data_IF_072650634993
#
_entry.id   IF_072650634993
#
_cell.length_a   1.000
_cell.length_b   1.000
_cell.length_c   1.000
_cell.angle_alpha   90.00
_cell.angle_beta   90.00
_cell.angle_gamma   90.00
#
_symmetry.space_group_name_H-M   'P 1'
#
loop_
_entity.id
_entity.type
_entity.pdbx_description
1 polymer ?
#
# COMPACT_ATOMS: atom_id res chain seq x y z
N UNK A 1 -0.65 -18.42 12.32
CA UNK A 1 -0.59 -17.53 13.09
C UNK A 1 -0.30 -15.99 13.07
N UNK A 2 1.01 -15.28 14.03
CA UNK A 2 0.82 -13.92 13.88
C UNK A 2 -0.05 -13.13 14.58
N UNK A 3 -0.16 -12.02 14.34
CA UNK A 3 -1.39 -11.01 15.00
C UNK A 3 -2.82 -11.26 14.75
N UNK A 4 -3.12 -12.64 13.95
CA UNK A 4 -4.37 -13.19 13.46
C UNK A 4 -5.19 -13.49 14.64
N UNK A 5 -6.15 -12.32 15.48
CA UNK A 5 -7.26 -12.72 16.76
C UNK A 5 -8.28 -12.66 16.23
N UNK A 6 -9.71 -12.47 17.10
CA UNK A 6 -10.30 -11.60 17.23
C UNK A 6 -11.43 -12.68 18.23
N UNK A 7 -12.25 -11.93 18.87
CA UNK A 7 -13.48 -12.39 19.59
C UNK A 7 -14.76 -11.99 19.01
N UNK A 8 -15.37 -12.69 19.32
CA UNK A 8 -17.49 -12.96 19.41
C UNK A 8 -17.74 -11.82 20.50
N UNK A 9 -18.61 -10.31 20.25
CA UNK A 9 -19.03 -9.67 21.60
C UNK A 9 -20.54 -10.27 20.82
N UNK A 10 -21.43 -10.81 21.98
CA UNK A 10 -22.76 -10.66 22.07
C UNK A 10 -23.49 -9.32 21.58
N UNK A 11 -24.39 -10.03 20.22
CA UNK A 11 -25.15 -8.48 20.02
C UNK A 11 -24.79 -7.63 18.88
N UNK A 12 -23.22 -7.82 18.88
CA UNK A 12 -21.93 -6.58 17.98
C UNK A 12 -21.06 -6.81 17.02
N UNK A 13 -21.03 -8.57 17.06
CA UNK A 13 -20.28 -9.36 15.92
C UNK A 13 -19.03 -9.59 16.63
N UNK A 14 -18.30 -9.59 15.75
CA UNK A 14 -16.46 -10.14 15.57
C UNK A 14 -15.86 -8.66 16.22
N UNK A 15 -15.15 -8.76 16.95
CA UNK A 15 -13.87 -7.61 16.94
C UNK A 15 -12.54 -8.38 16.41
N UNK A 16 -12.36 -7.75 15.61
CA UNK A 16 -10.66 -8.42 15.40
C UNK A 16 -9.57 -6.87 15.30
N UNK A 17 -8.52 -7.29 15.41
CA UNK A 17 -7.48 -6.54 15.47
C UNK A 17 -6.97 -5.80 14.28
N UNK A 18 -7.26 -4.23 14.31
CA UNK A 18 -6.87 -4.03 12.76
C UNK A 18 -7.20 -4.01 11.77
N UNK A 19 -6.80 -3.31 10.89
CA UNK A 19 -7.63 -3.73 8.95
C UNK A 19 -6.35 -4.71 8.16
N UNK A 20 -6.98 -5.76 7.64
CA UNK A 20 -6.32 -6.56 6.31
C UNK A 20 -6.56 -6.18 5.32
N UNK A 21 -5.43 -5.09 4.61
CA UNK A 21 -5.61 -4.88 2.95
C UNK A 21 -5.24 -6.22 2.51
N UNK A 22 -5.41 -6.84 1.07
CA UNK A 22 -5.21 -7.43 0.61
C UNK A 22 -4.60 -7.21 -1.29
N UNK A 23 -3.40 -7.95 -1.65
CA UNK A 23 -3.52 -7.06 -3.04
C UNK A 23 -3.45 -8.61 -4.56
N UNK A 24 -4.71 -8.16 -5.17
CA UNK A 24 -4.77 -9.15 -6.70
C UNK A 24 -3.84 -10.01 -6.44
N UNK A 25 -2.27 -9.48 -6.45
CA UNK A 25 -1.64 -10.80 -6.22
C UNK A 25 -0.91 -11.65 -5.37
N UNK A 26 -1.92 -12.08 -4.22
CA UNK A 26 -1.38 -12.71 -2.93
C UNK A 26 -2.11 -14.00 -3.53
N UNK A 27 -1.38 -14.68 -4.62
CA UNK A 27 -1.65 -15.85 -5.15
C UNK A 27 -1.94 -17.37 -3.86
N UNK A 28 -1.07 -17.71 -3.28
CA UNK A 28 -1.35 -18.50 -2.28
C UNK A 28 -2.47 -18.16 -1.56
N UNK A 29 -2.91 -17.03 -1.02
CA UNK A 29 -3.83 -16.62 0.15
C UNK A 29 -5.31 -16.94 -0.72
N UNK A 30 -5.13 -16.65 -2.24
CA UNK A 30 -6.41 -16.76 -3.04
C UNK A 30 -6.57 -18.29 -2.99
N UNK A 31 -5.62 -19.32 -3.60
CA UNK A 31 -5.54 -20.50 -3.54
C UNK A 31 -6.16 -21.43 -2.29
N UNK A 32 -5.61 -20.80 -0.97
CA UNK A 32 -5.93 -20.92 0.19
C UNK A 32 -7.30 -20.67 0.44
N UNK A 33 -7.83 -19.64 0.09
CA UNK A 33 -9.77 -19.06 0.28
C UNK A 33 -9.99 -20.09 -0.64
N UNK A 34 -9.87 -20.47 -1.77
CA UNK A 34 -10.44 -21.25 -2.88
C UNK A 34 -11.12 -22.11 -1.99
N UNK A 35 -10.19 -22.88 -1.20
CA UNK A 35 -9.76 -24.08 -0.30
C UNK A 35 -10.80 -24.38 0.97
N UNK A 36 -11.23 -22.73 1.83
CA UNK A 36 -12.40 -23.36 2.56
C UNK A 36 -13.68 -22.71 2.25
N UNK A 37 -14.32 -24.07 2.99
CA UNK A 37 -16.01 -24.42 2.25
C UNK A 37 -16.49 -22.36 2.98
N UNK A 38 -17.07 -22.01 3.14
CA UNK A 38 -17.94 -21.36 3.34
C UNK A 38 -19.12 -21.31 4.11
N UNK A 39 -19.06 -21.07 5.67
CA UNK A 39 -20.31 -21.71 6.56
C UNK A 39 -21.41 -20.50 6.54
N UNK A 40 -21.86 -20.45 5.72
CA UNK A 40 -23.14 -19.49 5.27
C UNK A 40 -23.98 -19.90 4.37
N UNK A 41 -22.64 -20.25 2.90
CA UNK A 41 -23.57 -20.45 1.59
C UNK A 41 -22.96 -21.84 0.91
N UNK A 42 -23.68 -22.64 1.01
CA UNK A 42 -23.19 -24.11 0.61
C UNK A 42 -23.41 -24.01 -0.88
N UNK A 43 -21.80 -24.42 -0.62
CA UNK A 43 -21.02 -24.69 -1.98
C UNK A 43 -20.09 -24.14 -2.67
N UNK A 44 -20.22 -22.66 -1.91
CA UNK A 44 -19.11 -21.28 -2.13
C UNK A 44 -17.95 -21.47 -0.86
N UNK A 45 -16.91 -20.66 -1.47
CA UNK A 45 -15.82 -20.97 -0.63
C UNK A 45 -15.80 -19.41 -0.18
N UNK A 46 -14.55 -18.94 1.05
CA UNK A 46 -14.24 -18.07 1.60
C UNK A 46 -13.98 -17.04 0.20
N UNK A 47 -13.19 -17.51 -1.02
CA UNK A 47 -13.00 -16.60 -1.99
C UNK A 47 -14.29 -16.05 -2.76
N UNK A 48 -15.07 -17.25 -2.76
CA UNK A 48 -16.46 -16.34 -3.08
C UNK A 48 -17.14 -15.15 -2.22
N UNK A 49 -16.91 -15.49 -1.42
CA UNK A 49 -17.60 -14.21 -0.53
C UNK A 49 -16.82 -13.21 -0.33
N UNK A 50 -15.41 -13.05 -0.28
CA UNK A 50 -14.75 -11.88 -0.28
C UNK A 50 -15.07 -11.55 -1.76
N UNK A 51 -15.19 -12.03 -2.75
CA UNK A 51 -15.46 -11.20 -3.98
C UNK A 51 -16.72 -11.00 -4.31
N UNK A 52 -17.56 -11.36 -3.81
CA UNK A 52 -19.14 -10.80 -3.48
C UNK A 52 -19.21 -9.38 -2.88
N UNK A 53 -18.74 -9.59 -1.24
CA UNK A 53 -18.18 -8.25 -0.94
C UNK A 53 -17.60 -7.11 -1.10
N UNK A 54 -16.74 -7.24 -2.14
CA UNK A 54 -15.53 -6.24 -2.81
C UNK A 54 -16.51 -5.69 -4.51
N UNK A 55 -16.78 -6.73 -5.02
CA UNK A 55 -17.35 -6.42 -6.50
C UNK A 55 -18.14 -5.38 -6.86
N UNK A 56 -18.97 -4.61 -5.66
CA UNK A 56 -20.06 -3.91 -5.59
C UNK A 56 -18.64 -2.04 -5.09
N UNK A 57 -18.36 -2.56 -4.30
CA UNK A 57 -17.14 -1.51 -3.81
C UNK A 57 -16.00 -1.92 -4.27
N UNK A 58 -15.50 -1.66 -5.27
CA UNK A 58 -13.85 -2.42 -5.60
C UNK A 58 -13.26 -1.65 -4.54
N UNK A 59 -13.10 -1.15 -3.93
CA UNK A 59 -12.11 -0.86 -2.43
C UNK A 59 -11.53 -0.09 -2.69
N UNK A 60 -12.07 0.96 -3.44
CA UNK A 60 -10.85 2.55 -4.31
C UNK A 60 -11.03 3.07 -3.23
N UNK A 61 -10.71 3.81 -2.23
CA UNK A 61 -10.61 4.77 -1.27
C UNK A 61 -9.72 5.87 -1.89
N UNK A 62 -9.72 7.06 -2.12
CA UNK A 62 -8.22 7.81 -2.67
C UNK A 62 -7.92 8.00 -0.90
N UNK A 63 -6.33 7.93 -1.12
CA UNK A 63 -6.17 8.23 0.06
C UNK A 63 -6.26 9.85 0.75
N UNK A 64 -6.16 9.63 2.11
CA UNK A 64 -6.52 10.73 2.73
C UNK A 64 -5.39 11.06 3.79
N UNK A 65 -5.08 12.60 3.53
CA UNK A 65 -3.36 13.16 4.96
C UNK A 65 -4.33 14.05 5.47
N UNK A 66 -4.07 14.39 6.60
CA UNK A 66 -4.61 15.82 7.43
C UNK A 66 -2.83 16.32 7.60
N UNK A 67 -2.57 17.99 7.51
CA UNK A 67 -2.12 18.01 7.83
C UNK A 67 -2.11 19.61 8.99
N UNK A 68 -1.18 19.62 9.75
CA UNK A 68 -2.12 20.60 11.08
C UNK A 68 -2.91 20.53 11.27
N UNK A 69 -2.64 19.55 12.94
CA UNK A 69 -3.25 18.86 13.73
C UNK A 69 -4.91 18.65 13.26
N UNK A 70 -4.57 17.65 12.14
CA UNK A 70 -6.36 17.54 11.59
C UNK A 70 -6.88 18.13 10.31
N UNK A 71 -6.47 19.57 10.05
CA UNK A 71 -6.79 20.17 8.74
C UNK A 71 -6.83 19.18 7.60
N UNK A 72 -7.58 18.97 6.59
CA UNK A 72 -7.31 18.20 5.27
C UNK A 72 -6.01 18.58 4.76
N UNK A 73 -5.17 17.50 4.30
CA UNK A 73 -4.11 17.75 3.24
C UNK A 73 -4.42 18.85 1.90
N UNK A 74 -4.25 19.77 1.19
CA UNK A 74 -4.10 19.99 -0.13
C UNK A 74 -3.99 18.47 -0.96
N UNK A 75 -4.93 18.51 -2.03
CA UNK A 75 -4.58 17.90 -3.19
C UNK A 75 -4.78 16.05 -2.74
N UNK A 76 -5.45 15.97 -1.82
CA UNK A 76 -5.79 14.75 -1.30
C UNK A 76 -6.31 14.04 -2.88
N UNK A 77 -5.82 12.82 -2.27
CA UNK A 77 -5.90 11.33 -3.38
C UNK A 77 -5.16 12.21 -4.88
N UNK A 78 -4.32 12.97 -4.99
CA UNK A 78 -3.35 13.44 -5.87
C UNK A 78 -2.05 13.36 -5.49
N UNK A 79 -0.72 12.79 -6.36
CA UNK A 79 0.17 13.11 -5.81
C UNK A 79 1.01 13.71 -7.21
N UNK A 80 1.31 15.25 -6.29
CA UNK A 80 2.40 15.96 -7.43
C UNK A 80 3.66 15.33 -7.19
N UNK A 81 4.26 15.38 -7.98
CA UNK A 81 5.59 15.52 -8.02
C UNK A 81 6.33 16.03 -8.82
N UNK A 82 7.37 17.18 -8.16
CA UNK A 82 8.06 18.03 -8.95
C UNK A 82 8.80 17.49 -10.50
N UNK A 83 9.10 18.13 -11.44
CA UNK A 83 10.22 17.26 -12.59
C UNK A 83 11.20 17.09 -11.92
N UNK A 84 12.03 17.02 -10.67
CA UNK A 84 13.19 16.97 -10.20
C UNK A 84 13.27 15.84 -9.18
N UNK A 85 11.82 15.55 -8.46
CA UNK A 85 11.39 14.48 -7.48
C UNK A 85 11.18 13.70 -8.69
N UNK A 86 10.04 13.64 -9.97
CA UNK A 86 9.83 12.54 -10.97
C UNK A 86 11.70 12.12 -11.59
N UNK A 87 12.52 13.12 -11.63
CA UNK A 87 13.83 12.30 -12.09
C UNK A 87 14.45 11.77 -10.91
N UNK A 88 14.33 12.08 -9.98
CA UNK A 88 15.00 11.19 -8.53
C UNK A 88 14.20 9.57 -8.88
N UNK A 89 13.14 9.80 -8.88
CA UNK A 89 12.13 8.62 -8.70
C UNK A 89 12.53 7.39 -9.76
N UNK A 90 12.50 7.95 -11.22
CA UNK A 90 12.82 7.35 -12.20
C UNK A 90 14.41 6.71 -12.15
N UNK A 91 15.51 7.71 -11.49
CA UNK A 91 16.65 7.24 -11.57
C UNK A 91 16.96 6.34 -10.21
N UNK A 92 16.25 6.35 -8.76
CA UNK A 92 16.39 5.19 -8.32
C UNK A 92 15.19 3.77 -9.08
N UNK A 93 14.50 4.22 -9.27
CA UNK A 93 13.57 3.06 -10.30
C UNK A 93 14.58 2.28 -11.24
N UNK A 94 15.31 2.86 -12.28
CA UNK A 94 16.43 1.92 -13.28
C UNK A 94 17.58 1.88 -12.41
N UNK A 95 17.79 2.31 -11.21
CA UNK A 95 19.27 1.78 -11.02
C UNK A 95 19.37 0.61 -10.48
N UNK A 96 20.39 0.04 -10.58
CA UNK A 96 21.18 -1.61 -9.98
C UNK A 96 20.71 -1.70 -8.34
N UNK A 97 21.03 -3.07 -8.29
CA UNK A 97 21.16 -3.72 -6.44
C UNK A 97 22.28 -2.61 -5.80
N UNK A 98 23.17 -2.93 -6.50
CA UNK A 98 24.60 -2.65 -5.90
C UNK A 98 24.76 -0.84 -5.83
N UNK A 99 24.13 -0.15 -6.64
CA UNK A 99 24.05 1.18 -6.35
C UNK A 99 23.40 1.75 -5.61
N UNK A 100 22.46 0.93 -4.89
CA UNK A 100 21.11 1.39 -3.93
C UNK A 100 21.51 0.22 -2.57
N UNK A 101 22.62 -0.40 -2.31
CA UNK A 101 22.47 -0.99 -1.15
C UNK A 101 23.09 -0.43 -0.15
N UNK A 102 23.67 0.23 -0.13
CA UNK A 102 24.75 1.14 0.63
C UNK A 102 24.35 2.21 1.13
N UNK A 103 23.01 2.63 0.62
CA UNK A 103 22.46 4.36 0.16
C UNK A 103 21.48 4.58 1.26
N UNK A 104 20.98 5.31 1.82
CA UNK A 104 19.79 6.22 2.43
C UNK A 104 18.95 6.70 1.15
N UNK A 105 17.58 6.56 2.11
CA UNK A 105 17.02 7.40 0.78
C UNK A 105 16.77 8.89 0.59
N UNK A 106 17.40 9.66 1.90
CA UNK A 106 17.71 10.75 1.98
C UNK A 106 19.25 11.11 0.92
N UNK A 107 19.90 10.20 0.60
CA UNK A 107 20.98 10.22 0.05
C UNK A 107 20.97 9.98 -1.63
N UNK A 108 19.94 9.24 -1.67
CA UNK A 108 19.24 9.33 -3.06
C UNK A 108 18.10 10.27 -4.24
N UNK A 109 17.23 11.11 -3.01
CA UNK A 109 16.01 11.75 -3.38
C UNK A 109 16.64 13.06 -2.86
N UNK A 110 16.09 13.84 -3.42
CA UNK A 110 16.36 15.55 -3.09
C UNK A 110 15.33 15.58 -2.04
N UNK A 111 15.21 17.47 -1.46
CA UNK A 111 14.33 18.25 -0.97
C UNK A 111 12.78 17.80 -2.17
N UNK A 112 12.70 18.26 -3.07
CA UNK A 112 11.55 18.34 -3.70
C UNK A 112 10.22 17.10 -3.84
N UNK A 113 11.27 16.00 -3.66
CA UNK A 113 10.68 14.48 -3.18
C UNK A 113 10.23 14.40 -1.87
N UNK A 114 11.27 14.64 -0.93
CA UNK A 114 11.17 14.40 0.58
C UNK A 114 9.89 15.46 1.12
N UNK A 115 9.90 16.78 0.51
CA UNK A 115 8.54 17.38 1.38
C UNK A 115 7.29 17.30 0.03
N UNK A 116 7.55 16.45 -1.26
CA UNK A 116 6.13 15.81 -1.36
C UNK A 116 5.26 15.27 -1.15
N UNK A 117 3.93 15.35 -1.42
CA UNK A 117 3.00 14.49 -0.47
C UNK A 117 3.02 13.43 -1.13
N UNK A 118 3.36 12.90 -2.02
CA UNK A 118 3.89 11.61 -2.21
C UNK A 118 5.16 10.63 -1.63
N UNK A 119 5.75 11.62 -1.27
CA UNK A 119 7.00 11.04 0.40
C UNK A 119 5.78 11.25 2.00
N UNK A 120 5.11 11.88 1.54
CA UNK A 120 4.20 12.09 3.05
C UNK A 120 3.16 10.74 3.11
N UNK A 121 2.70 10.37 2.21
CA UNK A 121 1.68 9.33 2.03
C UNK A 121 2.70 7.79 1.88
N UNK A 122 3.67 7.97 1.52
CA UNK A 122 4.48 6.55 1.24
C UNK A 122 5.30 6.21 2.51
N UNK A 123 5.73 7.62 3.52
CA UNK A 123 6.33 7.08 4.66
C UNK A 123 4.99 6.94 5.72
N UNK A 124 4.42 7.39 5.53
CA UNK A 124 2.80 7.00 6.31
C UNK A 124 2.31 5.79 6.14
N UNK A 125 2.32 5.48 5.03
CA UNK A 125 1.60 4.02 4.79
C UNK A 125 2.21 2.93 5.05
N UNK A 126 3.57 2.64 4.53
CA UNK A 126 4.77 1.98 4.29
C UNK A 126 5.93 1.97 6.04
N UNK A 127 6.04 2.76 6.50
CA UNK A 127 6.75 3.23 7.59
C UNK A 127 8.44 3.79 7.49
N UNK A 128 8.31 4.10 6.03
CA UNK A 128 9.57 4.31 5.58
C UNK A 128 10.06 5.83 6.19
N UNK A 129 11.58 5.63 6.66
CA UNK A 129 12.38 7.01 6.88
C UNK A 129 13.16 7.35 6.14
N UNK A 130 14.17 8.82 6.11
CA UNK A 130 14.51 9.19 5.07
C UNK A 130 16.51 8.55 5.49
N UNK A 131 15.88 7.95 6.63
CA UNK A 131 17.73 7.18 6.75
C UNK A 131 17.54 6.07 6.70
N UNK A 132 16.25 5.37 6.12
CA UNK A 132 16.45 4.12 5.67
C UNK A 132 16.69 3.62 4.39
N UNK A 133 17.04 2.37 3.89
CA UNK A 133 17.34 1.86 2.86
C UNK A 133 16.95 2.12 1.51
N UNK A 134 17.39 2.78 0.50
CA UNK A 134 17.47 3.35 -0.64
C UNK A 134 16.99 1.75 -1.65
N UNK A 135 17.75 0.95 -1.26
CA UNK A 135 17.28 -0.29 -1.73
C UNK A 135 16.22 -0.62 -1.54
N UNK A 136 15.74 -0.96 -0.44
CA UNK A 136 14.19 -1.58 0.03
C UNK A 136 13.48 -0.55 -0.45
N UNK A 137 13.44 0.89 -0.36
CA UNK A 137 12.40 1.88 -0.96
C UNK A 137 12.46 1.48 -2.37
N UNK A 138 13.37 1.19 -3.38
CA UNK A 138 13.40 0.55 -4.64
C UNK A 138 12.75 -0.91 -4.82
N UNK A 139 12.85 -1.76 -4.14
CA UNK A 139 11.99 -2.83 -3.89
C UNK A 139 10.31 -2.69 -3.94
N UNK A 140 10.00 -2.25 -2.69
CA UNK A 140 8.62 -1.44 -2.76
C UNK A 140 8.31 -0.82 -3.76
N UNK A 141 8.77 0.19 -4.53
CA UNK A 141 8.38 0.72 -5.69
C UNK A 141 8.11 0.02 -7.11
N UNK A 142 9.06 -1.35 -6.76
CA UNK A 142 9.16 -1.99 -8.26
C UNK A 142 7.33 -2.42 -7.69
N UNK A 143 7.90 -3.38 -6.52
CA UNK A 143 6.07 -4.06 -6.06
C UNK A 143 5.23 -3.44 -6.38
N UNK A 144 5.14 -1.67 -5.74
CA UNK A 144 3.96 -1.20 -6.10
C UNK A 144 3.50 -0.67 -7.27
N UNK A 145 3.85 -0.75 -8.29
CA UNK A 145 4.17 -0.65 -9.75
C UNK A 145 3.43 -1.65 -10.44
N UNK A 146 3.69 -3.01 -10.41
CA UNK A 146 3.19 -4.16 -10.88
C UNK A 146 1.79 -4.42 -10.09
N UNK A 147 1.80 -4.28 -8.64
CA UNK A 147 0.48 -4.71 -7.88
C UNK A 147 -1.02 -3.20 -8.23
N UNK A 148 -0.55 -2.44 -9.08
CA UNK A 148 -1.86 -1.14 -9.13
C UNK A 148 -1.75 -1.29 -10.66
N UNK A 149 -1.19 -2.31 -11.49
CA UNK A 149 -1.59 -2.29 -12.68
C UNK A 149 -1.17 -0.96 -13.71
N UNK A 150 -0.08 -0.52 -13.31
CA UNK A 150 0.67 0.68 -13.83
C UNK A 150 1.55 1.85 -13.06
N UNK A 151 2.40 2.83 -13.50
CA UNK A 151 2.49 3.81 -13.34
C UNK A 151 0.98 4.77 -12.81
N UNK A 152 1.12 5.12 -11.44
CA UNK A 152 0.33 6.40 -10.91
C UNK A 152 0.40 7.19 -12.22
N UNK A 153 -1.13 8.16 -12.51
CA UNK A 153 -1.07 8.92 -13.12
C UNK A 153 -0.13 10.47 -12.32
N UNK A 154 0.90 10.53 -12.63
CA UNK A 154 1.53 11.87 -11.73
C UNK A 154 1.09 13.39 -12.92
N UNK A 155 0.46 13.19 -13.35
CA UNK A 155 -0.17 14.50 -14.34
C UNK A 155 -0.58 15.61 -13.22
#
# INVERSE_FOLDING_TARGET
>A
GGALDGHEKPDQGYVIRGGREMENHFECLWDLFRSIPSLEVEGASVLDEFYWLNKDDPNFSLQRATIEQGKPAPDMGKFTLSKAAQKDMLKVFMATREEMENKRINEVFGEDFLSSNFWMYWRTMFAFEEWHSALEMKLYLHRFIHHIGGLPDFS
#
